data_IF_060436392531
#
_entry.id   IF_060436392531
#
_cell.length_a   1.000
_cell.length_b   1.000
_cell.length_c   1.000
_cell.angle_alpha   90.00
_cell.angle_beta   90.00
_cell.angle_gamma   90.00
#
_symmetry.space_group_name_H-M   'P 1'
#
loop_
_entity.id
_entity.type
_entity.pdbx_description
1 polymer ?
#
# COMPACT_ATOMS: atom_id res chain seq x y z
N UNK A 1 -8.58 10.28 -10.12
CA UNK A 1 -8.84 9.07 -11.56
C UNK A 1 -7.39 7.91 -10.70
N UNK A 2 -6.16 8.25 -11.06
CA UNK A 2 -5.48 7.66 -10.35
C UNK A 2 -5.36 6.86 -9.27
N UNK A 3 -5.95 7.69 -8.41
CA UNK A 3 -6.38 7.33 -6.58
C UNK A 3 -7.41 6.77 -6.69
N UNK A 4 -8.57 6.57 -7.40
CA UNK A 4 -9.62 5.51 -7.30
C UNK A 4 -9.11 4.30 -7.93
N UNK A 5 -8.44 4.07 -8.93
CA UNK A 5 -7.77 2.84 -9.18
C UNK A 5 -7.02 2.51 -8.24
N UNK A 6 -6.58 2.99 -7.64
CA UNK A 6 -5.37 2.38 -6.38
C UNK A 6 -5.89 1.59 -5.11
N UNK A 7 -7.41 2.50 -5.00
CA UNK A 7 -8.32 1.88 -4.23
C UNK A 7 -8.96 0.62 -4.26
N UNK A 8 -9.11 0.81 -5.95
CA UNK A 8 -10.14 -0.68 -5.95
C UNK A 8 -9.38 -2.18 -6.64
N UNK A 9 -8.08 -1.62 -7.14
CA UNK A 9 -6.68 -2.58 -7.28
C UNK A 9 -6.92 -3.87 -5.87
N UNK A 10 -6.61 -3.38 -4.78
CA UNK A 10 -6.43 -4.23 -3.88
C UNK A 10 -7.82 -4.77 -3.69
N UNK A 11 -9.03 -5.04 -4.19
CA UNK A 11 -10.55 -5.54 -3.45
C UNK A 11 -10.28 -6.54 -5.41
N UNK A 12 -9.85 -6.22 -6.68
CA UNK A 12 -10.23 -7.23 -7.96
C UNK A 12 -8.97 -7.62 -7.69
N UNK A 13 -7.68 -7.25 -7.47
CA UNK A 13 -6.80 -8.19 -7.21
C UNK A 13 -6.51 -9.80 -6.88
N UNK A 14 -7.05 -9.91 -5.44
CA UNK A 14 -7.14 -11.15 -4.73
C UNK A 14 -8.81 -11.57 -5.34
N UNK A 15 -9.79 -11.36 -5.80
CA UNK A 15 -10.55 -11.42 -6.42
C UNK A 15 -10.67 -12.61 -7.31
N UNK A 16 -10.02 -11.60 -8.45
CA UNK A 16 -9.71 -12.21 -10.05
C UNK A 16 -8.46 -13.28 -9.61
N UNK A 17 -7.48 -12.74 -8.25
CA UNK A 17 -6.52 -14.04 -8.39
C UNK A 17 -6.69 -15.43 -7.90
N UNK A 18 -7.63 -15.01 -6.80
CA UNK A 18 -8.02 -16.02 -6.00
C UNK A 18 -9.54 -16.81 -6.90
N UNK A 19 -10.02 -16.19 -8.10
CA UNK A 19 -10.78 -17.35 -9.25
C UNK A 19 -10.12 -17.49 -9.73
N UNK A 20 -9.08 -17.47 -10.59
CA UNK A 20 -8.11 -18.00 -11.47
C UNK A 20 -6.93 -19.05 -11.01
N UNK A 21 -6.96 -18.88 -9.93
CA UNK A 21 -6.16 -20.13 -9.09
C UNK A 21 -7.02 -20.94 -8.26
N UNK A 22 -8.58 -20.87 -8.34
CA UNK A 22 -8.81 -22.09 -7.93
C UNK A 22 -9.75 -22.82 -9.28
N UNK A 23 -10.10 -22.61 -10.38
CA UNK A 23 -10.67 -22.95 -11.35
C UNK A 23 -9.43 -23.34 -12.40
N UNK A 24 -8.30 -22.52 -12.14
CA UNK A 24 -6.97 -23.15 -13.39
C UNK A 24 -5.90 -23.45 -12.50
N UNK A 25 -5.64 -23.56 -11.40
CA UNK A 25 -4.81 -24.14 -10.91
C UNK A 25 -3.46 -22.24 -10.41
N UNK A 26 -2.82 -22.32 -9.59
CA UNK A 26 -1.71 -21.44 -9.78
C UNK A 26 -0.90 -20.92 -10.47
N UNK A 27 -0.66 -22.05 -11.72
CA UNK A 27 0.37 -21.69 -12.17
C UNK A 27 -0.62 -20.78 -13.84
N UNK A 28 -1.89 -20.57 -13.55
CA UNK A 28 -2.55 -19.58 -14.30
C UNK A 28 -2.32 -18.53 -14.25
N UNK A 29 -2.34 -17.70 -12.90
CA UNK A 29 -2.26 -16.81 -12.09
C UNK A 29 -0.86 -15.89 -13.12
N UNK A 30 0.33 -16.81 -12.61
CA UNK A 30 1.36 -16.27 -13.22
C UNK A 30 1.71 -15.95 -15.03
N UNK A 31 1.02 -17.05 -15.31
CA UNK A 31 0.38 -17.00 -16.82
C UNK A 31 -0.24 -15.74 -17.42
N UNK A 32 -1.20 -15.34 -16.50
CA UNK A 32 -2.70 -14.49 -17.16
C UNK A 32 -1.69 -12.86 -16.54
N UNK A 33 -1.05 -12.65 -15.55
CA UNK A 33 -0.08 -11.68 -15.15
C UNK A 33 0.85 -11.46 -16.19
N UNK A 34 1.53 -12.17 -16.97
CA UNK A 34 2.54 -11.97 -17.79
C UNK A 34 2.01 -11.77 -19.07
N UNK A 35 0.69 -11.51 -19.75
CA UNK A 35 0.19 -11.48 -20.27
C UNK A 35 -0.57 -10.42 -20.59
N UNK A 36 -1.57 -9.77 -18.98
CA UNK A 36 -1.51 -8.74 -19.26
C UNK A 36 -0.22 -7.51 -18.68
N UNK A 37 0.69 -7.69 -18.65
CA UNK A 37 2.18 -6.92 -18.33
C UNK A 37 2.64 -7.08 -20.13
N UNK A 38 2.35 -8.31 -20.91
CA UNK A 38 2.65 -7.81 -22.19
C UNK A 38 2.20 -6.88 -23.19
N UNK A 39 0.30 -7.04 -22.78
CA UNK A 39 -0.44 -6.61 -23.31
C UNK A 39 0.15 -4.79 -23.10
N UNK A 40 0.09 -3.96 -21.67
CA UNK A 40 0.65 -2.98 -21.27
C UNK A 40 1.66 -2.77 -21.99
N UNK A 41 2.82 -3.28 -22.13
CA UNK A 41 4.14 -3.47 -22.78
C UNK A 41 4.10 -2.59 -24.05
N UNK A 42 2.86 -3.54 -24.94
CA UNK A 42 2.75 -3.27 -26.43
C UNK A 42 2.31 -2.43 -26.56
N UNK A 43 0.44 -1.55 -25.77
CA UNK A 43 -0.02 -0.51 -25.73
C UNK A 43 1.04 0.59 -25.54
N UNK A 44 1.79 0.50 -24.63
CA UNK A 44 2.75 1.71 -23.88
C UNK A 44 3.48 1.82 -25.43
N UNK A 45 4.62 1.05 -26.00
CA UNK A 45 4.80 1.29 -27.19
C UNK A 45 3.96 1.85 -28.79
N UNK A 46 2.95 1.11 -28.76
CA UNK A 46 2.18 1.52 -29.81
C UNK A 46 1.40 3.22 -29.86
N UNK A 47 0.86 3.75 -28.42
CA UNK A 47 0.21 4.33 -27.99
C UNK A 47 0.50 5.59 -27.57
N UNK A 48 2.36 5.29 -26.34
CA UNK A 48 2.87 6.38 -25.79
C UNK A 48 3.49 7.22 -26.64
N UNK A 49 3.18 8.39 -27.39
CA UNK A 49 4.06 9.25 -28.15
C UNK A 49 5.10 9.27 -26.83
N UNK A 50 6.47 9.22 -28.05
CA UNK A 50 7.44 9.77 -26.84
C UNK A 50 7.45 11.34 -26.12
N UNK A 51 7.54 11.26 -25.34
CA UNK A 51 6.91 12.47 -24.19
C UNK A 51 8.33 12.84 -23.76
N UNK A 52 9.59 12.79 -24.32
CA UNK A 52 11.00 13.71 -24.07
C UNK A 52 10.95 15.24 -24.62
N UNK A 53 10.28 16.09 -24.40
CA UNK A 53 10.63 17.27 -25.23
C UNK A 53 11.65 17.81 -24.96
N UNK A 54 12.79 17.25 -23.73
CA UNK A 54 14.03 17.93 -23.70
C UNK A 54 15.21 17.43 -24.14
N UNK A 55 16.28 18.05 -24.91
CA UNK A 55 17.49 17.59 -25.54
C UNK A 55 18.36 17.10 -24.45
N UNK A 56 18.73 15.72 -24.43
CA UNK A 56 19.35 15.32 -23.51
C UNK A 56 20.76 16.24 -22.79
N UNK A 57 20.19 16.21 -21.21
CA UNK A 57 20.31 17.23 -20.14
C UNK A 57 21.70 16.04 -19.69
N UNK A 58 22.92 16.89 -20.02
CA UNK A 58 24.03 16.02 -19.33
C UNK A 58 24.12 15.46 -18.06
N UNK A 59 23.70 13.94 -17.80
CA UNK A 59 23.65 13.89 -16.28
C UNK A 59 24.92 13.76 -15.43
N UNK A 60 24.64 14.84 -14.92
CA UNK A 60 26.07 15.35 -13.92
C UNK A 60 25.55 14.64 -12.76
N UNK A 61 26.09 13.43 -12.22
CA UNK A 61 26.10 12.57 -11.37
C UNK A 61 26.32 13.20 -10.05
N UNK A 62 27.18 14.33 -10.29
CA UNK A 62 27.53 15.02 -8.86
C UNK A 62 25.91 16.08 -8.48
N UNK A 63 25.41 16.80 -9.71
CA UNK A 63 24.45 17.34 -9.22
C UNK A 63 23.20 16.24 -8.35
N UNK A 64 23.17 15.26 -9.30
CA UNK A 64 22.22 14.33 -8.99
C UNK A 64 22.76 14.18 -7.16
N UNK A 65 23.94 13.72 -7.38
CA UNK A 65 24.14 13.08 -5.49
C UNK A 65 24.01 14.57 -4.63
N UNK A 66 24.54 15.94 -4.97
CA UNK A 66 24.47 16.76 -4.08
C UNK A 66 22.48 17.30 -4.00
N UNK A 67 22.26 16.72 -4.61
CA UNK A 67 20.48 16.68 -4.42
C UNK A 67 19.64 15.91 -3.82
N UNK A 68 20.33 14.96 -3.65
CA UNK A 68 20.02 13.66 -2.56
C UNK A 68 20.67 13.75 -1.63
N UNK A 69 21.92 14.21 -1.15
CA UNK A 69 21.73 14.79 0.15
C UNK A 69 21.42 16.17 0.49
N UNK A 70 21.15 16.77 0.08
CA UNK A 70 19.93 17.73 0.46
C UNK A 70 18.58 17.31 0.63
N UNK A 71 18.46 16.96 -0.17
CA UNK A 71 17.14 15.89 0.22
C UNK A 71 17.19 14.79 1.77
N UNK A 72 18.05 14.18 1.87
CA UNK A 72 18.31 13.59 2.83
C UNK A 72 18.66 14.50 4.24
N UNK A 73 19.31 15.44 3.80
CA UNK A 73 19.11 16.42 5.28
C UNK A 73 18.03 17.19 5.30
N UNK A 74 16.88 17.56 4.56
CA UNK A 74 15.69 18.38 5.00
C UNK A 74 15.14 17.81 5.89
N UNK A 75 14.89 18.32 6.83
CA UNK A 75 13.80 17.82 8.18
C UNK A 75 12.45 17.55 7.77
N UNK A 76 11.82 17.94 6.51
CA UNK A 76 10.37 17.60 6.17
C UNK A 76 10.44 16.55 4.90
N UNK A 77 11.55 16.24 4.41
CA UNK A 77 11.26 15.01 3.66
C UNK A 77 12.10 13.60 5.01
N UNK A 78 12.82 14.12 5.52
CA UNK A 78 13.19 12.76 6.67
C UNK A 78 12.17 12.66 7.60
N UNK A 79 10.97 13.71 7.86
CA UNK A 79 9.81 13.60 8.85
C UNK A 79 8.92 12.74 8.30
N UNK A 80 8.49 13.20 6.74
CA UNK A 80 7.94 12.63 5.70
C UNK A 80 8.14 11.03 5.42
N UNK A 81 9.17 11.12 4.94
CA UNK A 81 9.62 9.66 4.71
C UNK A 81 9.50 8.90 6.32
N UNK A 82 9.79 8.90 7.17
CA UNK A 82 9.81 8.26 8.51
C UNK A 82 8.37 7.52 8.83
N UNK A 83 7.30 8.69 8.75
CA UNK A 83 5.85 8.05 8.41
C UNK A 83 5.35 7.84 7.46
N UNK A 84 6.10 7.96 6.34
CA UNK A 84 6.07 6.62 5.19
C UNK A 84 6.34 5.44 5.99
N UNK A 85 7.46 5.30 6.17
CA UNK A 85 8.27 3.87 6.76
C UNK A 85 7.67 3.24 7.63
N UNK A 86 7.14 3.88 8.75
CA UNK A 86 6.49 3.17 9.59
C UNK A 86 5.43 2.81 9.44
N UNK A 87 4.29 3.16 8.17
CA UNK A 87 3.07 2.92 7.48
C UNK A 87 3.95 1.66 7.03
N UNK A 88 4.40 1.93 6.39
CA UNK A 88 5.52 0.82 5.42
C UNK A 88 5.38 -0.73 6.13
N UNK A 89 5.79 -0.66 7.36
CA UNK A 89 6.49 -1.54 8.44
C UNK A 89 5.25 -2.14 9.11
N UNK A 90 4.06 -1.28 9.81
CA UNK A 90 3.25 -1.74 10.31
C UNK A 90 2.45 -3.05 9.21
N UNK A 91 2.33 -2.43 7.30
CA UNK A 91 1.94 -2.91 6.65
C UNK A 91 2.37 -4.83 6.13
N UNK A 92 3.70 -4.35 6.77
CA UNK A 92 4.58 -5.86 6.45
C UNK A 92 4.21 -6.53 7.17
N UNK A 93 4.27 -6.11 8.78
CA UNK A 93 4.18 -6.89 9.97
C UNK A 93 2.83 -7.73 9.76
N UNK A 94 1.79 -6.97 9.13
CA UNK A 94 0.43 -7.47 9.27
C UNK A 94 0.02 -8.67 7.81
N UNK A 95 1.30 -8.26 7.03
CA UNK A 95 0.88 -9.64 6.04
C UNK A 95 1.58 -10.44 6.19
N UNK A 96 2.83 -10.70 6.80
CA UNK A 96 3.68 -11.75 7.50
C UNK A 96 3.24 -12.41 8.84
N UNK A 97 3.11 -11.85 9.53
CA UNK A 97 3.01 -12.39 11.35
C UNK A 97 1.06 -12.43 10.90
N UNK A 98 0.38 -12.41 10.52
CA UNK A 98 -1.40 -12.49 10.19
C UNK A 98 -1.40 -14.02 10.21
N UNK A 99 -1.01 -14.18 8.89
CA UNK A 99 -1.11 -15.80 8.60
C UNK A 99 -0.34 -16.67 9.38
N UNK A 100 1.09 -16.53 9.88
CA UNK A 100 1.51 -16.88 10.60
C UNK A 100 0.82 -17.15 12.55
N UNK A 101 0.38 -16.10 12.78
CA UNK A 101 -0.35 -16.57 14.09
C UNK A 101 -1.83 -16.72 14.13
N UNK A 102 -2.32 -17.04 13.04
CA UNK A 102 -3.87 -17.57 12.42
C UNK A 102 -3.26 -19.11 12.20
N UNK A 103 -2.67 -19.60 11.53
CA UNK A 103 -2.20 -20.43 11.20
C UNK A 103 -1.41 -21.75 12.26
N UNK A 104 -0.45 -20.99 11.92
CA UNK A 104 0.69 -21.83 13.05
C UNK A 104 0.30 -21.91 14.48
N UNK A 105 0.02 -20.86 15.50
CA UNK A 105 -0.70 -20.85 17.03
C UNK A 105 -1.64 -20.85 17.02
N UNK A 106 -2.69 -20.69 16.26
CA UNK A 106 -3.98 -21.14 16.49
C UNK A 106 -4.81 -22.94 15.89
N UNK A 107 -3.74 -22.84 14.80
CA UNK A 107 -4.14 -24.40 14.61
C UNK A 107 -4.75 -24.35 12.94
N UNK A 108 -5.57 -23.03 12.57
CA UNK A 108 -6.38 -22.88 11.51
C UNK A 108 -6.24 -23.21 10.23
N UNK A 109 -6.89 -23.66 9.71
CA UNK A 109 -6.66 -24.34 8.32
C UNK A 109 -6.40 -23.21 6.99
N UNK A 110 -6.37 -23.25 5.90
CA UNK A 110 -5.48 -22.28 4.99
C UNK A 110 -6.78 -22.02 4.39
N UNK A 111 -8.11 -22.50 4.55
CA UNK A 111 -9.86 -22.23 4.37
C UNK A 111 -10.32 -21.81 5.18
N UNK A 112 -10.18 -21.53 6.74
CA UNK A 112 -10.56 -21.07 7.71
C UNK A 112 -10.21 -19.58 7.50
N UNK A 113 -8.63 -19.09 7.17
CA UNK A 113 -7.88 -18.13 7.65
C UNK A 113 -8.28 -17.51 5.82
N UNK A 114 -8.35 -17.97 5.14
CA UNK A 114 -8.97 -17.12 3.71
C UNK A 114 -10.24 -16.72 3.98
N UNK A 115 -11.31 -17.38 4.87
CA UNK A 115 -12.29 -16.67 4.74
C UNK A 115 -12.26 -15.83 5.87
N UNK A 116 -11.89 -15.56 6.91
CA UNK A 116 -11.28 -14.25 8.14
C UNK A 116 -10.67 -13.63 7.05
N UNK A 117 -9.80 -13.18 6.29
CA UNK A 117 -8.96 -12.37 5.90
C UNK A 117 -10.20 -11.61 4.95
N UNK A 118 -11.56 -11.89 4.94
CA UNK A 118 -12.52 -11.32 4.31
C UNK A 118 -12.34 -9.85 5.38
N UNK A 119 -12.89 -10.14 6.60
CA UNK A 119 -12.98 -9.10 7.10
C UNK A 119 -11.85 -7.88 7.68
N UNK A 120 -10.54 -8.45 7.62
CA UNK A 120 -9.55 -7.10 7.56
C UNK A 120 -9.14 -6.33 5.95
N UNK A 121 -9.46 -7.16 4.95
CA UNK A 121 -9.53 -6.92 3.46
C UNK A 121 -11.06 -5.83 3.71
N UNK A 122 -11.72 -5.67 4.14
CA UNK A 122 -12.77 -5.12 4.10
C UNK A 122 -12.34 -4.11 4.78
N UNK A 123 -11.93 -3.97 6.19
CA UNK A 123 -11.28 -3.01 7.21
C UNK A 123 -10.57 -2.05 5.87
N UNK A 124 -9.53 -2.79 5.39
CA UNK A 124 -8.56 -1.62 4.26
C UNK A 124 -9.55 -1.06 3.14
N UNK A 125 -10.46 -1.95 2.28
CA UNK A 125 -11.62 -0.82 2.20
C UNK A 125 -11.79 0.10 2.18
N UNK A 126 -12.52 0.20 3.27
CA UNK A 126 -13.70 1.53 4.78
C UNK A 126 -12.40 2.44 4.46
N UNK A 127 -11.17 1.72 5.19
CA UNK A 127 -10.13 3.16 5.24
C UNK A 127 -9.53 3.93 4.13
N UNK A 128 -9.46 3.25 2.77
CA UNK A 128 -9.37 3.73 1.51
C UNK A 128 -10.54 4.95 1.44
N UNK A 129 -12.18 4.55 1.33
CA UNK A 129 -12.91 5.16 0.93
C UNK A 129 -12.96 6.60 2.21
N UNK A 130 -12.95 6.43 3.59
CA UNK A 130 -13.25 7.29 4.40
C UNK A 130 -11.88 8.13 4.17
N UNK A 131 -10.69 7.69 3.60
CA UNK A 131 -9.80 8.70 3.21
C UNK A 131 -10.57 9.53 1.72
N UNK A 132 -10.92 8.88 0.86
CA UNK A 132 -11.54 9.66 0.26
C UNK A 132 -12.21 10.73 0.19
N UNK A 133 -13.48 10.73 1.50
CA UNK A 133 -14.10 11.26 1.94
C UNK A 133 -12.98 12.78 2.71
N UNK A 134 -12.09 12.36 3.70
CA UNK A 134 -11.47 12.90 4.36
C UNK A 134 -10.47 14.00 3.82
N UNK A 135 -10.02 13.54 2.92
CA UNK A 135 -8.85 14.17 1.90
C UNK A 135 -8.94 15.36 1.68
N UNK A 136 -10.43 15.55 0.91
CA UNK A 136 -10.77 17.22 0.95
C UNK A 136 -11.21 17.71 1.81
N UNK A 137 -10.84 17.63 3.42
CA UNK A 137 -11.27 18.50 4.64
C UNK A 137 -9.84 18.28 5.59
N UNK A 138 -9.16 17.55 5.02
CA UNK A 138 -7.88 17.39 6.33
C UNK A 138 -6.74 17.38 5.59
N UNK A 139 -5.62 17.98 6.53
CA UNK A 139 -4.48 18.18 5.61
C UNK A 139 -3.64 16.53 5.42
N UNK A 140 -2.89 16.12 4.83
CA UNK A 140 -2.48 14.81 4.50
C UNK A 140 -1.46 14.58 6.25
N UNK A 141 -0.85 15.17 6.56
CA UNK A 141 -0.44 15.21 7.72
C UNK A 141 -1.10 15.28 9.46
N UNK A 142 -2.28 15.47 9.16
CA UNK A 142 -3.37 15.30 10.17
C UNK A 142 -4.13 13.61 9.64
N UNK A 143 -4.15 13.55 8.27
CA UNK A 143 -4.85 11.95 8.11
C UNK A 143 -3.33 10.84 8.24
N UNK A 144 -2.10 11.35 8.38
CA UNK A 144 -1.12 9.99 8.83
C UNK A 144 -1.11 10.01 10.48
N UNK A 145 -1.46 11.18 11.56
CA UNK A 145 -1.31 11.33 12.56
C UNK A 145 -2.72 10.37 13.14
N UNK A 146 -3.54 10.56 12.50
CA UNK A 146 -4.85 9.68 12.50
C UNK A 146 -4.86 8.04 12.07
N UNK A 147 -3.75 7.81 11.55
CA UNK A 147 -3.40 6.76 11.02
C UNK A 147 -2.66 5.96 12.03
N UNK A 148 -1.56 6.78 12.17
CA UNK A 148 -0.73 6.58 13.44
C UNK A 148 -0.95 6.21 15.02
N UNK A 149 -2.28 6.88 15.05
CA UNK A 149 -2.95 6.85 16.40
C UNK A 149 -3.90 5.26 16.98
N UNK A 150 -4.60 4.69 15.41
CA UNK A 150 -5.44 3.78 14.89
C UNK A 150 -4.42 2.37 15.24
N UNK A 151 -2.43 2.82 14.52
CA UNK A 151 -2.12 1.98 14.57
C UNK A 151 -1.59 1.56 16.02
N UNK A 152 -1.34 2.33 16.97
CA UNK A 152 -0.34 2.50 18.07
C UNK A 152 -1.85 1.71 18.78
N UNK A 153 -3.03 2.04 18.82
CA UNK A 153 -4.23 1.67 19.44
C UNK A 153 -4.29 0.16 19.06
N UNK A 154 -4.58 0.01 18.06
CA UNK A 154 -4.39 -1.58 17.56
C UNK A 154 -3.39 -2.68 18.50
N UNK A 155 -1.90 -1.49 17.77
CA UNK A 155 -1.24 -2.50 19.02
C UNK A 155 -1.07 -2.90 20.46
N UNK A 156 -1.86 -1.86 21.28
CA UNK A 156 -2.29 -1.61 22.90
C UNK A 156 -3.26 -2.69 22.82
N UNK A 157 -4.51 -3.24 21.82
CA UNK A 157 -4.94 -4.10 21.59
C UNK A 157 -4.69 -5.39 21.52
N UNK A 158 -3.85 -5.50 21.00
CA UNK A 158 -3.03 -6.67 20.78
C UNK A 158 -2.31 -7.43 22.14
N UNK A 159 -1.83 -6.24 22.82
CA UNK A 159 -1.19 -6.77 24.01
C UNK A 159 -1.59 -6.57 25.14
N UNK A 160 -3.31 -5.75 25.22
CA UNK A 160 -3.91 -6.17 26.69
C UNK A 160 -4.91 -7.33 26.28
N UNK A 161 -5.39 -7.51 25.09
CA UNK A 161 -6.49 -8.64 24.83
C UNK A 161 -5.90 -10.28 24.99
N UNK A 162 -6.98 -11.44 25.11
CA UNK A 162 -6.64 -12.13 25.22
C UNK A 162 -6.18 -13.02 23.62
N UNK A 163 -5.01 -13.65 23.24
CA UNK A 163 -5.06 -14.34 22.06
C UNK A 163 -6.02 -14.78 22.03
N UNK A 164 -6.90 -14.67 20.57
CA UNK A 164 -8.31 -15.36 20.26
C UNK A 164 -8.44 -14.93 19.07
N UNK A 165 -9.21 -15.66 18.55
CA UNK A 165 -9.47 -15.57 16.75
C UNK A 165 -10.42 -14.20 16.45
N UNK A 166 -11.23 -13.44 17.39
CA UNK A 166 -11.48 -12.41 17.45
C UNK A 166 -11.09 -11.26 17.84
N UNK A 167 -9.93 -11.46 18.93
CA UNK A 167 -9.06 -10.28 18.91
C UNK A 167 -7.82 -10.18 18.19
N UNK A 168 -7.35 -10.92 17.48
CA UNK A 168 -6.60 -10.80 16.47
C UNK A 168 -7.07 -10.01 15.10
N UNK A 169 -8.45 -10.57 14.84
CA UNK A 169 -9.41 -10.13 13.69
C UNK A 169 -9.77 -8.44 13.81
N UNK A 170 -10.33 -8.13 15.44
CA UNK A 170 -10.31 -6.84 15.23
C UNK A 170 -9.22 -6.23 15.12
N UNK A 171 -7.77 -6.53 15.99
CA UNK A 171 -6.69 -5.67 15.83
C UNK A 171 -5.95 -5.51 14.44
N UNK A 172 -5.98 -6.74 13.62
CA UNK A 172 -5.68 -6.80 12.40
C UNK A 172 -6.84 -5.90 11.37
N UNK A 173 -7.95 -6.10 11.48
CA UNK A 173 -8.48 -5.33 10.70
C UNK A 173 -8.45 -3.95 10.95
N UNK A 174 -8.21 -2.91 12.29
CA UNK A 174 -8.20 -2.06 12.49
C UNK A 174 -6.73 -1.74 11.88
N UNK A 175 -5.89 -2.13 12.24
CA UNK A 175 -4.58 -2.26 11.23
C UNK A 175 -4.53 -1.94 9.43
N UNK A 176 -5.27 -3.25 8.58
CA UNK A 176 -6.01 -2.63 7.85
C UNK A 176 -6.23 -1.77 7.16
N UNK A 177 -7.36 -1.31 7.96
CA UNK A 177 -7.79 0.21 7.78
C UNK A 177 -7.26 1.42 8.33
N UNK A 178 -6.55 1.56 9.00
CA UNK A 178 -5.18 2.19 9.32
C UNK A 178 -3.99 2.37 8.00
N UNK A 179 -3.56 1.25 6.88
CA UNK A 179 -3.29 1.23 6.42
C UNK A 179 -3.76 1.71 4.53
N UNK A 180 -5.16 1.39 4.81
CA UNK A 180 -5.95 1.32 3.18
C UNK A 180 -6.08 3.40 3.12
N UNK A 181 -5.75 3.88 4.95
CA UNK A 181 -5.75 5.77 4.84
C UNK A 181 -4.54 6.33 4.38
N UNK A 182 -3.42 5.22 5.23
CA UNK A 182 -1.98 5.72 4.82
C UNK A 182 -1.28 5.58 3.47
N UNK A 183 -1.60 4.47 2.94
CA UNK A 183 -0.80 4.20 1.45
C UNK A 183 -1.28 5.25 0.49
N UNK A 184 -2.31 5.81 0.45
CA UNK A 184 -2.58 6.79 -0.84
C UNK A 184 -1.93 8.14 -0.44
N UNK A 185 -1.82 8.73 0.86
CA UNK A 185 -1.43 9.67 1.49
C UNK A 185 0.15 9.74 1.15
N UNK A 186 0.77 8.71 1.70
CA UNK A 186 1.85 8.55 1.57
C UNK A 186 2.75 8.91 -0.20
N UNK A 187 2.00 8.40 -0.74
CA UNK A 187 2.42 8.51 -2.40
C UNK A 187 2.36 9.87 -2.81
N UNK A 188 0.88 9.95 -2.89
CA UNK A 188 0.99 11.82 -2.85
C UNK A 188 1.66 12.44 -2.39
N UNK A 189 2.24 11.93 -0.89
CA UNK A 189 3.37 13.08 0.00
C UNK A 189 4.31 13.35 -1.04
N UNK A 190 4.83 12.27 -1.71
CA UNK A 190 6.14 12.28 -2.40
C UNK A 190 6.54 12.45 -3.50
N UNK A 191 4.79 12.67 -4.05
CA UNK A 191 4.96 13.62 -5.31
C UNK A 191 5.06 15.15 -5.59
N UNK A 192 3.93 15.12 -4.34
CA UNK A 192 3.69 16.61 -3.94
C UNK A 192 4.88 17.63 -4.27
N UNK A 193 5.90 17.30 -3.80
CA UNK A 193 6.86 17.89 -3.85
C UNK A 193 7.99 18.28 -4.97
N UNK A 194 7.51 16.64 -5.79
CA UNK A 194 8.31 16.54 -6.63
C UNK A 194 7.67 16.37 -7.93
N UNK A 195 6.02 17.13 -8.35
CA UNK A 195 5.63 17.44 -9.41
C UNK A 195 6.33 18.09 -10.56
N UNK A 196 7.32 19.05 -9.86
CA UNK A 196 8.42 19.89 -10.74
C UNK A 196 9.49 19.17 -11.27
N UNK A 197 9.85 18.14 -10.69
CA UNK A 197 11.27 17.49 -10.85
C UNK A 197 11.10 15.87 -11.43
N UNK A 198 9.86 15.62 -11.93
CA UNK A 198 9.69 14.38 -12.50
C UNK A 198 10.13 14.94 -14.49
N UNK A 199 11.50 14.05 -14.01
CA UNK A 199 12.54 14.47 -15.78
C UNK A 199 13.29 15.35 -15.27
N UNK A 200 14.42 15.80 -13.91
CA UNK A 200 14.99 16.37 -13.84
C UNK A 200 16.59 15.05 -13.78
#
# INVERSE_FOLDING_TARGET
YISVTAAVMPIVAPLFGGWIAYHFSWQAVFVFVLLYLLAIFILGYLVLPETLPYPKRKFEVRQVMVNYFYLLTNKQVIGSASYNWLSYLSGLVTLSLYPFLMQQELGLTAADYGSLMIIPSAGLLMGSLVLNLINNRYKAQQILLMSFAIVALSGCLLLVTPFTVASLLVAFTCLSFAQGMSFPVSISLLLSPHKQQAGA
#
